data_IF_929803892730
#
_entry.id   IF_929803892730
#
_cell.length_a   1.000
_cell.length_b   1.000
_cell.length_c   1.000
_cell.angle_alpha   90.00
_cell.angle_beta   90.00
_cell.angle_gamma   90.00
#
_symmetry.space_group_name_H-M   'P 1'
#
loop_
_entity.id
_entity.type
_entity.pdbx_description
1 polymer ?
#
# COMPACT_ATOMS: atom_id res chain seq x y z
N UNK A 1 1.36 12.22 7.05
CA UNK A 1 1.72 11.13 8.04
C UNK A 1 3.44 11.16 7.28
N UNK A 2 4.38 10.71 8.34
CA UNK A 2 6.00 10.12 8.37
C UNK A 2 5.31 9.10 7.74
N UNK A 3 6.45 8.06 7.43
CA UNK A 3 6.62 6.78 6.59
C UNK A 3 6.36 5.91 7.35
N UNK A 4 6.58 6.08 9.04
CA UNK A 4 6.56 5.40 10.16
C UNK A 4 4.91 5.19 10.56
N UNK A 5 4.49 6.27 10.45
CA UNK A 5 2.72 6.01 10.78
C UNK A 5 1.73 5.61 9.90
N UNK A 6 2.52 5.59 8.40
CA UNK A 6 2.29 5.32 7.23
C UNK A 6 1.89 3.57 7.26
N UNK A 7 3.15 3.36 7.92
CA UNK A 7 3.34 1.68 8.03
C UNK A 7 2.82 1.26 9.53
N UNK A 8 2.57 1.75 10.43
CA UNK A 8 1.40 1.75 11.15
C UNK A 8 0.64 1.51 10.92
N UNK A 9 -0.35 2.30 10.33
CA UNK A 9 -1.85 2.31 9.98
C UNK A 9 -1.76 1.04 9.29
N UNK A 10 -1.07 0.72 8.17
CA UNK A 10 -1.17 -0.95 7.30
C UNK A 10 -0.38 -2.18 8.29
N UNK A 11 -0.08 -2.20 9.53
CA UNK A 11 0.16 -2.98 10.19
C UNK A 11 -1.33 -2.86 11.00
N UNK A 12 -1.91 -1.85 11.43
CA UNK A 12 -2.81 -2.27 12.31
C UNK A 12 -4.33 -2.01 11.52
N UNK A 13 -4.15 -1.86 10.63
CA UNK A 13 -5.18 -2.37 9.59
C UNK A 13 -5.71 -3.29 9.24
N UNK A 14 -7.52 -3.55 9.75
CA UNK A 14 -8.17 -4.65 9.65
C UNK A 14 -8.53 -5.00 8.06
N UNK A 15 -7.30 -5.64 7.33
CA UNK A 15 -7.57 -6.02 6.42
C UNK A 15 -8.85 -6.79 5.84
N UNK A 16 -9.54 -5.97 4.53
CA UNK A 16 -10.46 -7.09 3.78
C UNK A 16 -10.04 -8.13 2.88
N UNK A 17 -10.61 -9.01 2.23
CA UNK A 17 -10.27 -9.45 1.11
C UNK A 17 -9.91 -8.34 0.06
N UNK A 18 -10.86 -7.68 -0.35
CA UNK A 18 -10.47 -6.91 -1.75
C UNK A 18 -9.58 -5.99 -1.20
N UNK A 19 -9.05 -5.61 -0.20
CA UNK A 19 -7.67 -4.73 0.63
C UNK A 19 -7.08 -5.09 0.25
N UNK A 20 -6.63 -6.01 0.31
CA UNK A 20 -5.33 -7.55 -0.25
C UNK A 20 -4.83 -7.40 -1.32
N UNK A 21 -5.78 -7.92 -1.96
CA UNK A 21 -5.77 -7.87 -4.04
C UNK A 21 -5.72 -6.48 -3.99
N UNK A 22 -6.20 -5.52 -3.74
CA UNK A 22 -5.62 -4.08 -4.28
C UNK A 22 -4.29 -3.51 -3.98
N UNK A 23 -3.73 -4.09 -2.57
CA UNK A 23 -2.16 -3.67 -2.42
C UNK A 23 -1.37 -4.83 -3.44
N UNK A 24 -1.50 -5.69 -3.68
CA UNK A 24 -0.77 -6.88 -4.24
C UNK A 24 -1.03 -6.42 -5.75
N UNK A 25 -1.74 -6.22 -6.17
CA UNK A 25 -2.09 -5.54 -7.39
C UNK A 25 -0.98 -4.38 -7.72
N UNK A 26 -1.38 -3.16 -6.74
CA UNK A 26 -0.34 -1.74 -6.58
C UNK A 26 0.99 -2.18 -6.53
N UNK A 27 1.83 -2.99 -5.44
CA UNK A 27 2.83 -3.96 -5.80
C UNK A 27 3.45 -4.95 -6.69
N UNK A 28 2.89 -5.36 -7.22
CA UNK A 28 3.25 -6.03 -8.56
C UNK A 28 3.49 -4.68 -9.49
N UNK A 29 2.61 -4.10 -9.92
CA UNK A 29 2.64 -2.88 -10.99
C UNK A 29 3.31 -2.61 -10.84
N UNK A 30 3.59 -1.79 -9.99
CA UNK A 30 4.69 -0.74 -9.34
C UNK A 30 6.04 -1.01 -9.53
N UNK A 31 6.10 -2.54 -9.20
CA UNK A 31 7.96 -3.46 -9.54
C UNK A 31 7.97 -3.57 -10.39
N UNK A 32 7.07 -4.11 -11.53
CA UNK A 32 7.17 -4.19 -13.19
C UNK A 32 7.89 -2.86 -13.77
N UNK A 33 7.24 -1.47 -13.29
CA UNK A 33 8.13 -0.78 -14.02
C UNK A 33 9.37 0.07 -13.02
N UNK A 34 9.68 -0.91 -11.53
CA UNK A 34 10.46 -0.25 -11.10
C UNK A 34 11.57 -1.62 -10.69
N UNK A 35 11.31 -1.82 -9.63
CA UNK A 35 12.24 -3.05 -9.24
C UNK A 35 11.87 -3.85 -8.04
N UNK A 36 11.37 -4.79 -7.51
CA UNK A 36 10.96 -5.54 -6.62
C UNK A 36 10.98 -4.76 -5.29
N UNK A 37 12.45 -4.33 -4.94
CA UNK A 37 13.03 -4.16 -3.87
C UNK A 37 12.27 -2.32 -3.23
N UNK A 38 12.09 -1.69 -4.52
CA UNK A 38 11.39 -0.21 -4.35
C UNK A 38 9.88 -0.34 -4.23
N UNK A 39 9.57 -1.38 -5.40
CA UNK A 39 8.03 -1.35 -6.10
C UNK A 39 6.99 -2.06 -4.73
N UNK A 40 7.45 -2.91 -4.11
CA UNK A 40 6.59 -3.27 -2.76
C UNK A 40 6.71 -2.18 -2.12
N UNK A 41 7.64 -1.18 -0.88
CA UNK A 41 7.11 -0.25 -0.62
C UNK A 41 6.31 1.31 -0.97
N UNK A 42 6.86 1.58 -2.50
CA UNK A 42 6.07 1.98 -2.87
C UNK A 42 4.81 1.97 -3.72
N UNK A 43 4.24 0.81 -3.96
CA UNK A 43 2.96 -0.21 -3.92
C UNK A 43 2.17 0.26 -2.78
N UNK A 44 2.69 -0.08 -1.52
CA UNK A 44 2.18 0.09 -0.18
C UNK A 44 1.59 1.51 -0.36
N UNK A 45 2.26 2.42 -0.28
CA UNK A 45 2.50 3.75 -0.25
C UNK A 45 0.99 4.37 -1.36
N UNK A 46 1.28 3.78 -2.84
CA UNK A 46 0.08 4.08 -3.59
C UNK A 46 -1.07 3.65 -3.15
N UNK A 47 -1.35 2.36 -2.85
CA UNK A 47 -2.16 1.56 -2.21
C UNK A 47 -2.86 2.36 -1.40
N UNK A 48 -2.20 3.20 -0.20
CA UNK A 48 -2.87 4.24 0.67
C UNK A 48 -2.97 5.40 0.25
N UNK A 49 -2.25 5.65 -0.81
CA UNK A 49 -2.60 7.57 -1.60
C UNK A 49 -4.10 6.94 -2.04
N UNK A 50 -4.34 6.24 -2.67
CA UNK A 50 -5.41 6.01 -3.96
C UNK A 50 -6.27 5.09 -3.76
N UNK A 51 -6.57 3.78 -3.08
CA UNK A 51 -7.64 2.61 -2.77
C UNK A 51 -7.77 2.90 -1.07
N UNK A 52 -7.35 3.08 -0.50
CA UNK A 52 -7.34 3.35 1.04
C UNK A 52 -8.08 4.50 1.09
N UNK A 53 -9.94 4.45 1.11
CA UNK A 53 -10.81 5.70 1.65
C UNK A 53 -10.74 5.82 2.95
N UNK A 54 -10.27 4.91 4.17
CA UNK A 54 -10.03 5.21 5.38
C UNK A 54 -8.57 5.88 5.68
N UNK A 55 -7.90 5.60 5.02
CA UNK A 55 -6.30 6.25 5.52
C UNK A 55 -6.44 8.02 4.97
N UNK A 56 -7.21 8.39 4.38
CA UNK A 56 -7.47 10.00 4.26
C UNK A 56 -8.29 10.95 5.40
N UNK A 57 -9.62 9.71 6.32
CA UNK A 57 -10.46 10.17 6.79
C UNK A 57 -10.24 10.50 8.35
#
# INVERSE_FOLDING_TARGET
>A
MSLKEMWNYLLNKKWRTDDVLSIIACMFVVSLVTTPLVGVPVGAIVYLLWFDKNFKK
#
